data_IF_291764425861
#
_entry.id   IF_291764425861
#
_cell.length_a   1.000
_cell.length_b   1.000
_cell.length_c   1.000
_cell.angle_alpha   90.00
_cell.angle_beta   90.00
_cell.angle_gamma   90.00
#
_symmetry.space_group_name_H-M   'P 1'
#
loop_
_entity.id
_entity.type
_entity.pdbx_description
1 polymer ?
#
# COMPACT_ATOMS: atom_id res chain seq x y z
N UNK A 1 -29.37 -87.93 25.00
CA UNK A 1 -28.67 -87.99 26.41
C UNK A 1 -28.01 -87.11 26.72
N UNK A 2 -27.17 -87.17 25.65
CA UNK A 2 -25.67 -86.37 25.60
C UNK A 2 -25.76 -84.48 25.82
N UNK A 3 -26.74 -83.89 24.96
CA UNK A 3 -26.59 -82.61 24.33
C UNK A 3 -27.42 -81.73 25.28
N UNK A 4 -28.44 -82.17 26.25
CA UNK A 4 -28.78 -81.54 27.66
C UNK A 4 -28.12 -81.12 28.50
N UNK A 5 -26.87 -82.26 28.65
CA UNK A 5 -25.91 -81.94 29.79
C UNK A 5 -25.53 -80.69 29.79
N UNK A 6 -24.89 -80.59 28.98
CA UNK A 6 -23.70 -79.22 28.54
C UNK A 6 -24.31 -77.91 28.71
N UNK A 7 -25.82 -78.23 27.44
CA UNK A 7 -26.45 -76.69 27.98
C UNK A 7 -26.75 -76.36 29.65
N UNK A 8 -26.79 -77.29 30.21
CA UNK A 8 -27.11 -76.65 31.63
C UNK A 8 -25.72 -76.73 32.32
N UNK A 9 -24.81 -77.56 31.94
CA UNK A 9 -23.09 -77.37 32.90
C UNK A 9 -22.65 -75.94 31.92
N UNK A 10 -22.98 -74.97 31.19
CA UNK A 10 -22.40 -73.88 30.36
C UNK A 10 -22.87 -72.62 31.53
N UNK A 11 -24.49 -72.83 31.59
CA UNK A 11 -25.20 -71.89 32.23
C UNK A 11 -25.81 -71.98 33.64
N UNK A 12 -25.27 -73.01 34.40
CA UNK A 12 -25.05 -73.26 35.54
C UNK A 12 -24.05 -72.04 36.35
N UNK A 13 -22.89 -71.67 36.19
CA UNK A 13 -22.15 -70.68 36.63
C UNK A 13 -23.22 -68.92 36.77
N UNK A 14 -24.18 -68.89 35.62
CA UNK A 14 -25.05 -67.97 35.24
C UNK A 14 -26.32 -68.19 36.00
N UNK A 15 -26.56 -69.34 36.37
CA UNK A 15 -27.77 -69.73 36.84
C UNK A 15 -27.54 -69.32 38.30
N UNK A 16 -26.46 -70.41 38.90
CA UNK A 16 -25.63 -69.89 40.36
C UNK A 16 -25.60 -68.55 40.77
N UNK A 17 -25.14 -67.64 39.81
CA UNK A 17 -25.17 -66.24 40.53
C UNK A 17 -26.04 -65.55 40.27
N UNK A 18 -27.06 -66.01 40.15
CA UNK A 18 -28.59 -65.44 40.47
C UNK A 18 -29.32 -65.79 41.50
N UNK A 19 -29.11 -66.75 41.94
CA UNK A 19 -29.47 -67.88 42.72
C UNK A 19 -28.52 -67.40 44.42
N UNK A 20 -27.45 -67.00 44.18
CA UNK A 20 -26.31 -66.64 45.33
C UNK A 20 -25.79 -65.04 45.54
N UNK A 21 -27.06 -64.49 45.15
CA UNK A 21 -27.11 -62.84 45.55
C UNK A 21 -26.19 -62.44 44.23
N UNK A 22 -25.87 -62.75 43.31
CA UNK A 22 -25.39 -61.48 42.00
C UNK A 22 -26.27 -60.91 41.76
N UNK A 23 -26.69 -59.68 42.09
CA UNK A 23 -27.81 -58.68 41.10
C UNK A 23 -28.78 -59.49 41.17
N UNK A 24 -29.62 -58.94 41.32
CA UNK A 24 -31.29 -58.97 41.00
C UNK A 24 -31.59 -58.45 39.46
N UNK A 25 -32.59 -58.41 38.94
CA UNK A 25 -32.70 -57.41 38.06
C UNK A 25 -32.74 -56.28 38.07
N UNK A 26 -33.13 -55.33 39.02
CA UNK A 26 -32.77 -54.19 39.10
C UNK A 26 -31.45 -53.95 39.32
N UNK A 27 -30.49 -54.31 40.12
CA UNK A 27 -29.13 -54.41 39.76
C UNK A 27 -28.69 -54.20 38.17
N UNK A 28 -29.31 -55.36 36.80
CA UNK A 28 -28.72 -55.25 35.98
C UNK A 28 -29.39 -53.87 35.35
N UNK A 29 -30.11 -53.19 35.80
CA UNK A 29 -31.32 -52.26 34.81
C UNK A 29 -30.52 -51.24 35.64
N UNK A 30 -30.01 -51.43 36.46
CA UNK A 30 -29.08 -50.04 37.35
C UNK A 30 -28.02 -49.74 36.71
N UNK A 31 -26.97 -51.28 36.03
CA UNK A 31 -25.75 -50.99 35.77
C UNK A 31 -26.23 -51.02 34.10
N UNK A 32 -26.54 -51.28 33.19
CA UNK A 32 -27.23 -50.94 31.93
C UNK A 32 -27.75 -49.02 31.81
N UNK A 33 -28.54 -48.82 32.75
CA UNK A 33 -28.79 -47.04 32.99
C UNK A 33 -27.19 -46.48 33.11
N UNK A 34 -26.26 -46.90 33.85
CA UNK A 34 -25.03 -46.41 34.34
C UNK A 34 -24.18 -46.06 32.74
N UNK A 35 -24.44 -47.54 31.97
CA UNK A 35 -23.57 -47.24 31.05
C UNK A 35 -23.98 -46.86 30.10
N UNK A 36 -25.36 -46.79 29.24
CA UNK A 36 -26.08 -45.71 29.27
C UNK A 36 -25.56 -44.34 29.28
N UNK A 37 -25.50 -43.76 30.38
CA UNK A 37 -25.14 -42.31 30.90
C UNK A 37 -23.40 -42.15 30.63
N UNK A 38 -22.74 -43.41 30.62
CA UNK A 38 -21.20 -43.37 30.16
C UNK A 38 -21.11 -43.24 28.65
N UNK A 39 -22.09 -43.61 27.48
CA UNK A 39 -22.15 -43.58 26.16
C UNK A 39 -22.61 -41.86 26.03
N UNK A 40 -23.83 -41.61 26.58
CA UNK A 40 -23.94 -40.09 26.26
C UNK A 40 -23.12 -39.21 26.89
N UNK A 41 -22.29 -39.62 27.67
CA UNK A 41 -21.42 -38.50 28.37
C UNK A 41 -20.27 -38.62 27.11
N UNK A 42 -19.57 -39.65 26.29
CA UNK A 42 -19.02 -39.81 25.31
C UNK A 42 -19.19 -39.47 24.02
N UNK A 43 -20.39 -39.24 23.45
CA UNK A 43 -20.91 -38.72 22.41
C UNK A 43 -20.52 -37.06 22.58
N UNK A 44 -21.90 -36.74 23.72
CA UNK A 44 -20.98 -35.27 23.73
C UNK A 44 -19.51 -34.77 24.34
N UNK A 45 -18.85 -35.51 24.63
CA UNK A 45 -17.39 -35.20 24.57
C UNK A 45 -16.69 -35.25 23.36
N UNK A 46 -17.43 -36.63 22.44
CA UNK A 46 -16.81 -36.48 20.66
C UNK A 46 -17.41 -34.86 20.12
N UNK A 47 -18.67 -34.49 20.53
CA UNK A 47 -18.78 -33.38 19.65
C UNK A 47 -18.59 -31.89 19.86
N UNK A 48 -17.65 -32.02 21.43
CA UNK A 48 -17.42 -30.89 21.95
C UNK A 48 -15.79 -31.40 20.79
N UNK A 49 -14.88 -32.20 21.35
CA UNK A 49 -13.55 -32.58 19.92
C UNK A 49 -13.84 -32.14 18.75
N UNK A 50 -14.88 -32.20 18.61
CA UNK A 50 -15.16 -31.73 16.74
C UNK A 50 -15.31 -30.46 16.66
N UNK A 51 -15.89 -29.59 17.58
CA UNK A 51 -16.32 -28.36 17.72
C UNK A 51 -14.97 -27.63 17.75
N UNK A 52 -13.81 -28.17 18.67
CA UNK A 52 -12.70 -27.66 18.93
C UNK A 52 -11.76 -27.62 17.99
N UNK A 53 -12.00 -28.51 16.83
CA UNK A 53 -11.50 -29.20 15.68
C UNK A 53 -11.42 -28.04 14.70
N UNK A 54 -12.92 -27.70 14.48
CA UNK A 54 -13.16 -27.12 13.63
C UNK A 54 -13.09 -25.46 14.51
N UNK A 55 -13.08 -24.57 15.05
CA UNK A 55 -12.69 -23.71 15.82
C UNK A 55 -10.94 -23.24 15.54
N UNK A 56 -10.38 -24.48 15.65
CA UNK A 56 -8.81 -24.30 15.41
C UNK A 56 -8.57 -24.20 13.43
N UNK A 57 -9.25 -24.37 13.29
CA UNK A 57 -9.28 -24.42 11.96
C UNK A 57 -9.62 -23.55 11.20
N UNK A 58 -10.62 -22.77 12.29
CA UNK A 58 -11.15 -21.44 11.62
C UNK A 58 -10.08 -20.46 12.32
N UNK A 59 -9.46 -20.60 13.41
CA UNK A 59 -8.34 -19.83 13.48
C UNK A 59 -7.23 -19.32 13.12
N UNK A 60 -6.94 -20.91 12.37
CA UNK A 60 -5.72 -20.61 11.38
C UNK A 60 -5.91 -20.11 9.75
N UNK A 61 -7.32 -20.23 9.25
CA UNK A 61 -7.61 -19.37 8.00
C UNK A 61 -7.61 -17.95 7.94
N UNK A 62 -8.06 -17.68 9.94
CA UNK A 62 -8.07 -15.70 10.11
C UNK A 62 -5.95 -15.52 10.43
N UNK A 63 -5.81 -16.53 10.50
CA UNK A 63 -4.15 -16.23 10.73
C UNK A 63 -3.42 -16.19 9.29
N UNK A 64 -3.87 -16.96 8.45
CA UNK A 64 -3.48 -17.12 7.11
C UNK A 64 -4.09 -15.53 6.37
N UNK A 65 -5.43 -15.16 6.76
CA UNK A 65 -6.30 -13.71 6.00
C UNK A 65 -5.03 -12.82 6.76
N UNK A 66 -4.96 -12.61 7.94
CA UNK A 66 -4.39 -11.66 8.60
C UNK A 66 -2.81 -11.73 8.10
N UNK A 67 -2.03 -12.69 7.23
CA UNK A 67 -0.66 -12.56 6.80
C UNK A 67 -0.98 -11.72 5.61
N UNK A 68 -2.10 -12.37 4.67
CA UNK A 68 -2.20 -11.40 3.33
C UNK A 68 -2.67 -10.44 3.35
N UNK A 69 -2.84 -9.63 4.46
CA UNK A 69 -3.61 -8.14 4.46
C UNK A 69 -2.11 -7.73 4.73
N UNK A 70 -1.61 -8.15 5.49
CA UNK A 70 -0.36 -7.58 5.80
C UNK A 70 0.70 -7.20 4.72
N UNK A 71 0.71 -8.41 3.78
CA UNK A 71 1.75 -8.58 2.59
C UNK A 71 0.52 -7.41 1.45
N UNK A 72 -0.42 -6.83 1.86
CA UNK A 72 -0.80 -6.26 0.56
C UNK A 72 -0.67 -5.20 1.03
N UNK A 73 -0.75 -4.32 2.19
CA UNK A 73 -0.38 -3.44 2.46
C UNK A 73 1.12 -2.93 2.99
N UNK A 74 1.94 -3.97 2.41
CA UNK A 74 3.88 -3.63 2.42
C UNK A 74 3.38 -3.54 1.09
N UNK A 75 2.64 -4.33 0.39
CA UNK A 75 2.78 -3.95 -1.70
C UNK A 75 1.95 -1.73 -1.78
N UNK A 76 1.33 -2.01 -0.90
CA UNK A 76 0.54 -0.41 -1.43
C UNK A 76 2.09 0.36 -0.95
N UNK A 77 2.15 0.39 0.37
CA UNK A 77 3.57 0.89 0.84
C UNK A 77 4.41 1.14 -0.07
N UNK A 78 5.23 -0.01 -1.04
CA UNK A 78 6.29 0.61 -2.14
C UNK A 78 5.68 0.81 -3.11
N UNK A 79 3.98 0.72 -3.32
CA UNK A 79 3.99 1.24 -4.87
C UNK A 79 4.02 3.12 -4.32
N UNK A 80 3.47 3.57 -3.27
CA UNK A 80 3.42 4.59 -3.24
C UNK A 80 4.76 5.53 -3.34
N UNK A 81 5.43 4.98 -2.83
CA UNK A 81 7.21 5.02 -2.37
C UNK A 81 7.61 4.87 -4.49
N UNK A 82 7.16 4.34 -5.07
CA UNK A 82 7.28 4.08 -6.70
C UNK A 82 7.14 5.22 -7.02
N UNK A 83 5.78 5.62 -7.12
CA UNK A 83 5.17 7.18 -6.98
C UNK A 83 5.63 8.28 -6.87
N UNK A 84 6.39 8.04 -5.67
CA UNK A 84 7.18 9.54 -5.08
C UNK A 84 8.19 9.83 -5.85
N UNK A 85 9.17 8.53 -6.14
CA UNK A 85 9.99 8.30 -6.80
C UNK A 85 10.04 9.30 -8.10
N UNK A 86 8.65 8.42 -8.61
CA UNK A 86 8.66 8.69 -10.41
C UNK A 86 8.60 10.28 -9.71
N UNK A 87 7.65 10.95 -9.49
CA UNK A 87 7.52 12.47 -9.35
C UNK A 87 8.70 13.34 -8.97
N UNK A 88 9.81 12.81 -8.05
CA UNK A 88 11.25 13.22 -7.91
C UNK A 88 12.29 13.45 -9.03
N UNK A 89 12.36 12.09 -10.22
CA UNK A 89 12.64 11.53 -11.38
C UNK A 89 12.62 12.91 -12.46
N UNK A 90 10.82 13.16 -12.38
CA UNK A 90 10.58 14.37 -13.41
C UNK A 90 10.84 15.27 -13.23
N UNK A 91 10.89 15.79 -11.79
CA UNK A 91 11.40 16.84 -11.37
C UNK A 91 13.32 17.37 -11.71
N UNK A 92 13.98 16.39 -11.26
CA UNK A 92 15.11 16.17 -12.06
C UNK A 92 15.41 16.63 -13.27
N UNK A 93 14.78 15.74 -14.19
CA UNK A 93 14.38 15.90 -15.64
C UNK A 93 14.07 17.50 -16.08
N UNK A 94 13.21 17.97 -15.51
CA UNK A 94 12.76 19.34 -15.64
C UNK A 94 13.96 20.62 -15.12
N UNK A 95 14.55 19.98 -14.31
CA UNK A 95 16.10 20.87 -13.38
C UNK A 95 17.07 20.86 -14.73
N UNK A 96 17.30 19.64 -15.27
CA UNK A 96 17.93 19.29 -16.50
C UNK A 96 18.01 19.86 -17.74
N UNK A 97 16.45 20.19 -17.71
CA UNK A 97 16.10 20.85 -19.21
C UNK A 97 16.43 22.31 -18.98
N UNK A 98 16.17 22.98 -17.84
CA UNK A 98 16.57 24.38 -17.32
C UNK A 98 17.94 24.88 -17.01
N UNK A 99 18.94 23.48 -16.34
CA UNK A 99 20.15 23.96 -16.72
C UNK A 99 20.68 23.95 -18.23
N UNK A 100 20.31 23.70 -18.92
CA UNK A 100 20.39 24.09 -20.81
C UNK A 100 20.00 24.95 -21.63
N UNK A 101 19.28 26.27 -20.65
CA UNK A 101 18.28 27.12 -21.30
C UNK A 101 19.66 28.17 -22.09
N UNK A 102 19.41 27.89 -23.48
CA UNK A 102 19.98 28.55 -24.55
C UNK A 102 20.33 30.11 -24.54
N UNK A 103 18.98 30.55 -24.90
CA UNK A 103 18.85 31.95 -24.79
C UNK A 103 17.21 32.23 -25.52
N UNK A 104 17.13 33.23 -26.32
CA UNK A 104 16.29 33.55 -27.18
C UNK A 104 15.71 32.70 -28.37
N UNK A 105 14.93 32.65 -28.98
CA UNK A 105 14.42 31.58 -30.45
C UNK A 105 15.46 31.47 -30.95
N UNK A 106 15.96 33.44 -31.61
CA UNK A 106 16.53 33.42 -32.69
C UNK A 106 17.63 34.52 -32.11
N UNK A 107 18.69 34.85 -32.82
CA UNK A 107 19.15 35.85 -32.76
C UNK A 107 18.39 37.31 -32.82
N UNK A 108 17.40 37.56 -34.12
CA UNK A 108 16.44 38.61 -34.14
C UNK A 108 15.75 38.82 -32.73
N UNK A 109 15.04 37.74 -32.42
CA UNK A 109 14.00 38.01 -31.06
C UNK A 109 15.13 38.29 -29.89
N UNK A 110 16.53 38.15 -30.09
CA UNK A 110 17.62 38.92 -28.82
C UNK A 110 17.20 40.12 -29.14
N UNK A 111 17.63 40.33 -30.09
CA UNK A 111 18.29 42.20 -31.09
C UNK A 111 16.64 42.77 -30.62
N UNK A 112 15.76 42.26 -30.84
CA UNK A 112 14.09 43.17 -30.73
C UNK A 112 13.92 43.66 -28.72
N UNK A 113 14.39 41.94 -28.12
CA UNK A 113 14.19 42.51 -26.78
C UNK A 113 15.19 43.20 -26.25
N UNK A 114 16.02 43.14 -26.92
CA UNK A 114 17.23 44.16 -26.01
C UNK A 114 17.32 45.26 -26.66
N UNK A 115 16.06 45.79 -28.03
CA UNK A 115 15.90 47.43 -28.38
C UNK A 115 15.13 47.62 -27.18
N UNK A 116 13.92 47.01 -26.82
CA UNK A 116 12.65 47.03 -26.28
C UNK A 116 13.61 47.60 -24.92
N UNK A 117 13.82 46.76 -24.18
CA UNK A 117 14.18 46.60 -22.74
C UNK A 117 15.46 46.47 -22.17
N UNK A 118 16.57 46.36 -23.27
CA UNK A 118 17.83 46.58 -22.68
C UNK A 118 18.14 47.41 -21.76
N UNK A 119 17.85 48.78 -22.31
CA UNK A 119 18.13 50.24 -21.37
C UNK A 119 16.97 50.27 -20.31
N UNK A 120 15.90 49.71 -20.39
CA UNK A 120 15.31 49.67 -18.89
C UNK A 120 16.32 48.93 -17.65
N UNK A 121 16.79 47.57 -18.14
CA UNK A 121 17.67 47.17 -17.21
C UNK A 121 18.98 47.79 -16.66
N UNK A 122 19.72 48.57 -17.53
CA UNK A 122 21.30 49.34 -17.62
C UNK A 122 21.93 48.91 -18.38
N UNK A 123 21.81 47.80 -19.55
CA UNK A 123 22.45 46.74 -20.43
C UNK A 123 22.95 47.74 -21.66
N UNK A 124 24.23 47.75 -21.80
CA UNK A 124 24.00 48.41 -23.45
C UNK A 124 24.66 47.72 -24.61
N UNK A 125 24.92 46.16 -24.06
CA UNK A 125 25.04 45.08 -24.69
C UNK A 125 24.28 44.15 -24.90
N UNK A 126 23.55 43.51 -26.50
CA UNK A 126 22.72 42.15 -26.62
C UNK A 126 23.36 41.22 -25.48
N UNK A 127 24.85 40.98 -25.50
CA UNK A 127 25.63 39.60 -24.83
C UNK A 127 25.45 39.81 -23.45
N UNK A 128 25.22 41.19 -22.72
CA UNK A 128 25.01 40.92 -21.33
C UNK A 128 23.84 41.15 -20.89
N UNK A 129 22.87 41.58 -21.62
CA UNK A 129 21.41 41.32 -21.77
C UNK A 129 21.22 39.85 -22.07
N UNK A 130 21.80 39.12 -22.83
CA UNK A 130 21.42 37.62 -23.05
C UNK A 130 22.23 37.11 -21.89
N UNK A 131 23.22 37.39 -21.37
CA UNK A 131 23.69 36.42 -19.73
C UNK A 131 23.19 36.30 -18.78
N UNK A 132 22.34 37.93 -18.70
CA UNK A 132 20.98 38.68 -17.67
C UNK A 132 20.20 37.45 -17.27
N UNK A 133 19.61 37.57 -18.88
CA UNK A 133 17.85 36.65 -18.99
C UNK A 133 18.28 35.27 -18.74
N UNK A 134 19.43 34.56 -19.35
CA UNK A 134 19.69 33.73 -18.71
C UNK A 134 19.71 33.18 -17.28
N UNK A 135 20.64 33.85 -16.98
CA UNK A 135 20.66 33.85 -15.30
C UNK A 135 19.38 33.80 -14.69
N UNK A 136 18.56 34.90 -15.09
CA UNK A 136 17.17 35.16 -14.37
C UNK A 136 16.24 33.90 -14.77
N UNK A 137 16.36 33.38 -15.88
CA UNK A 137 15.81 32.27 -16.49
C UNK A 137 15.94 31.14 -15.64
N UNK A 138 16.77 31.24 -15.25
CA UNK A 138 17.80 29.75 -14.23
C UNK A 138 17.75 29.99 -12.77
N UNK A 139 17.28 31.01 -12.48
CA UNK A 139 17.04 31.35 -10.81
C UNK A 139 15.80 29.96 -10.65
N UNK A 140 15.92 29.79 -8.94
CA UNK A 140 14.99 29.30 -8.26
C UNK A 140 14.17 29.72 -7.56
N UNK A 141 13.22 28.93 -7.15
CA UNK A 141 11.90 30.05 -6.59
C UNK A 141 13.01 30.27 -5.09
N UNK A 142 11.99 31.47 -4.77
CA UNK A 142 12.34 32.14 -3.41
C UNK A 142 11.68 33.18 -2.66
N UNK A 143 12.57 33.79 -1.88
CA UNK A 143 11.65 35.27 -1.42
C UNK A 143 11.02 36.12 -2.23
N UNK A 144 11.68 36.17 -3.40
CA UNK A 144 11.57 37.12 -4.32
C UNK A 144 10.90 36.65 -5.36
N UNK A 145 11.57 35.17 -5.85
CA UNK A 145 11.06 34.84 -7.35
C UNK A 145 9.80 33.80 -7.07
N UNK A 146 8.95 34.09 -7.81
CA UNK A 146 7.67 32.68 -8.27
C UNK A 146 8.25 32.16 -9.39
N UNK A 147 7.63 30.75 -9.17
CA UNK A 147 8.10 30.11 -10.32
C UNK A 147 6.64 29.14 -10.55
N UNK A 148 6.30 28.93 -11.87
CA UNK A 148 4.87 28.11 -12.08
C UNK A 148 5.27 27.40 -13.24
N UNK A 149 5.04 26.38 -13.05
CA UNK A 149 5.10 25.03 -14.18
C UNK A 149 3.67 25.06 -14.75
N UNK A 150 3.42 25.51 -16.26
CA UNK A 150 2.51 25.15 -16.69
C UNK A 150 1.84 23.95 -17.21
N UNK A 151 1.32 23.36 -17.34
CA UNK A 151 0.10 21.99 -18.43
C UNK A 151 0.73 21.52 -19.06
N UNK A 152 1.65 22.59 -20.09
CA UNK A 152 2.00 22.48 -21.36
C UNK A 152 3.59 22.21 -21.23
N UNK A 153 4.11 22.26 -19.58
CA UNK A 153 5.65 22.50 -19.65
C UNK A 153 6.70 23.36 -19.54
N UNK A 154 5.64 24.47 -19.99
CA UNK A 154 6.13 26.21 -19.81
C UNK A 154 6.62 26.91 -18.15
N UNK A 155 7.66 26.90 -18.21
CA UNK A 155 8.23 27.60 -16.73
C UNK A 155 7.96 28.66 -16.96
N UNK A 156 7.17 29.47 -15.94
CA UNK A 156 7.06 30.97 -15.69
C UNK A 156 7.67 30.96 -14.84
N UNK A 157 8.25 32.75 -14.79
CA UNK A 157 8.91 33.07 -13.60
C UNK A 157 9.04 34.28 -13.66
N UNK A 158 8.42 34.89 -12.13
CA UNK A 158 8.34 36.31 -11.77
C UNK A 158 8.86 36.71 -10.90
N UNK A 159 10.04 37.87 -10.31
CA UNK A 159 10.54 38.51 -9.84
C UNK A 159 9.59 39.62 -9.04
N UNK A 160 9.26 39.32 -7.68
CA UNK A 160 8.30 40.51 -7.25
C UNK A 160 8.87 41.89 -6.78
N UNK A 161 10.11 41.50 -6.70
CA UNK A 161 11.00 42.80 -6.35
C UNK A 161 11.32 43.92 -7.01
N UNK A 162 11.93 43.08 -8.37
CA UNK A 162 12.33 43.70 -9.64
C UNK A 162 11.13 44.03 -11.02
N UNK A 163 10.16 43.04 -10.86
CA UNK A 163 8.89 42.87 -11.51
C UNK A 163 9.24 42.63 -12.70
N UNK A 164 11.00 41.67 -12.91
CA UNK A 164 10.84 40.68 -13.90
C UNK A 164 9.96 40.01 -14.37
N UNK A 165 9.95 39.29 -15.73
CA UNK A 165 8.89 38.16 -15.60
C UNK A 165 9.55 37.45 -16.88
N UNK A 166 9.90 36.20 -16.81
CA UNK A 166 10.42 34.80 -18.29
C UNK A 166 9.38 33.94 -18.38
N UNK A 167 9.16 34.06 -19.49
CA UNK A 167 8.46 32.44 -19.69
C UNK A 167 9.44 31.06 -20.47
N UNK A 168 9.89 30.23 -20.11
CA UNK A 168 11.04 29.17 -20.42
C UNK A 168 10.17 28.10 -21.14
N UNK A 169 10.29 27.55 -22.15
CA UNK A 169 10.08 26.67 -23.16
C UNK A 169 10.94 25.46 -22.80
N UNK A 170 10.85 24.66 -22.70
CA UNK A 170 11.73 23.13 -22.47
C UNK A 170 11.96 22.85 -23.46
N UNK A 171 10.96 22.60 -24.21
CA UNK A 171 11.78 21.75 -25.58
C UNK A 171 12.52 22.63 -26.82
N UNK A 172 12.71 23.72 -26.38
CA UNK A 172 12.90 25.09 -27.22
C UNK A 172 14.21 25.77 -27.09
N UNK A 173 14.66 25.51 -25.18
CA UNK A 173 15.49 26.29 -24.32
C UNK A 173 15.38 27.88 -25.00
N UNK A 174 14.08 28.35 -24.57
CA UNK A 174 13.56 29.64 -25.31
C UNK A 174 13.03 30.54 -24.03
N UNK A 175 13.62 31.53 -23.68
CA UNK A 175 13.07 32.33 -22.86
C UNK A 175 12.27 33.63 -23.22
N UNK A 176 10.97 33.86 -23.16
CA UNK A 176 10.16 35.00 -23.56
C UNK A 176 9.87 35.85 -22.58
N UNK A 177 10.72 37.09 -22.25
CA UNK A 177 10.69 38.28 -21.02
C UNK A 177 9.97 39.20 -21.24
N UNK A 178 9.50 40.08 -20.60
CA UNK A 178 8.78 40.85 -20.80
C UNK A 178 9.29 41.93 -19.38
N UNK A 179 9.20 42.95 -19.58
CA UNK A 179 9.55 44.03 -18.34
C UNK A 179 8.19 44.36 -18.32
N UNK A 180 7.55 44.40 -17.26
CA UNK A 180 6.36 45.32 -16.79
C UNK A 180 7.12 46.30 -15.34
N UNK A 181 7.65 47.31 -15.65
CA UNK A 181 7.75 48.83 -15.23
C UNK A 181 6.40 48.87 -15.40
N UNK A 182 5.43 48.85 -14.06
CA UNK A 182 4.83 50.28 -14.06
C UNK A 182 4.61 51.42 -14.02
#
# INVERSE_FOLDING_TARGET
GEAIGRAVFELLPAILAIITGGMGAAGYAAKAGSAGKTADALADAGRTADALADAGRTADALADAGRAADTQADAGRAADTLADVGRTLNRVDDIGRIAQIKGFATPQKLSEHFKKHGAEFGFTSESEYLAAAQEFASSQPGSDVLVKIRANGNRVIYNVSTNEFAVVIPTMNLFQARSCKA
#
